data_IF_860915769373
#
_entry.id   IF_860915769373
#
_cell.length_a   1.000
_cell.length_b   1.000
_cell.length_c   1.000
_cell.angle_alpha   90.00
_cell.angle_beta   90.00
_cell.angle_gamma   90.00
#
_symmetry.space_group_name_H-M   'P 1'
#
loop_
_entity.id
_entity.type
_entity.pdbx_description
1 polymer ?
#
# COMPACT_ATOMS: atom_id res chain seq x y z
N UNK A 1 -33.57 44.12 40.12
CA UNK A 1 -32.72 44.02 41.00
C UNK A 1 -32.04 43.73 40.98
N UNK A 2 -30.64 44.74 40.63
CA UNK A 2 -29.06 45.01 40.90
C UNK A 2 -28.44 43.95 40.34
N UNK A 3 -27.69 44.32 39.27
CA UNK A 3 -26.57 45.10 39.25
C UNK A 3 -24.95 45.14 40.02
N UNK A 4 -23.78 45.23 39.46
CA UNK A 4 -22.85 45.35 39.61
C UNK A 4 -21.50 44.92 39.03
N UNK A 5 -20.58 44.93 38.08
CA UNK A 5 -20.06 46.22 37.74
C UNK A 5 -18.58 45.37 38.41
N UNK A 6 -17.74 45.41 36.87
CA UNK A 6 -16.79 45.75 36.41
C UNK A 6 -15.14 45.73 36.69
N UNK A 7 -14.67 45.99 36.47
CA UNK A 7 -13.02 46.65 36.40
C UNK A 7 -12.30 45.82 35.67
N UNK A 8 -11.83 46.58 34.58
CA UNK A 8 -10.84 46.56 33.41
C UNK A 8 -8.79 47.02 34.13
N UNK A 9 -8.11 46.38 34.08
CA UNK A 9 -6.89 46.46 34.52
C UNK A 9 -5.77 46.36 32.91
N UNK A 10 -4.99 47.77 33.00
CA UNK A 10 -4.94 48.09 31.61
C UNK A 10 -2.90 47.63 31.96
N UNK A 11 -2.49 47.98 30.65
CA UNK A 11 -0.40 47.94 30.75
C UNK A 11 -0.01 46.94 31.11
N UNK A 12 1.25 46.69 30.54
CA UNK A 12 2.39 47.65 29.15
C UNK A 12 2.88 46.62 27.96
N UNK A 13 3.33 47.14 26.81
CA UNK A 13 3.95 47.14 26.09
C UNK A 13 5.88 47.63 27.37
N UNK A 14 6.65 46.78 25.93
CA UNK A 14 8.26 46.52 26.58
C UNK A 14 8.64 45.79 24.77
N UNK A 15 9.44 47.24 24.51
CA UNK A 15 10.51 46.97 23.67
C UNK A 15 11.69 46.15 23.84
N UNK A 16 12.11 44.79 23.09
CA UNK A 16 13.77 44.65 23.09
C UNK A 16 13.73 44.27 21.75
N UNK A 17 14.56 44.83 20.83
CA UNK A 17 16.16 44.70 20.08
C UNK A 17 15.88 43.13 19.32
N UNK A 18 16.28 43.30 17.40
CA UNK A 18 17.08 42.41 17.04
C UNK A 18 18.47 42.07 17.20
N UNK A 19 18.66 40.72 17.22
CA UNK A 19 19.50 40.37 17.28
C UNK A 19 20.41 39.24 15.92
N UNK A 20 20.63 39.68 14.76
CA UNK A 20 21.64 39.39 13.61
C UNK A 20 21.85 37.80 14.01
N UNK A 21 21.69 36.91 13.41
CA UNK A 21 22.00 35.66 13.14
C UNK A 21 22.46 35.19 11.70
N UNK A 22 23.94 35.19 11.42
CA UNK A 22 24.23 34.45 9.85
C UNK A 22 23.28 33.33 9.78
N UNK A 23 23.40 33.63 8.27
CA UNK A 23 23.45 32.05 7.70
C UNK A 23 23.99 31.20 7.76
N UNK A 24 23.88 29.96 8.05
CA UNK A 24 24.82 28.72 7.84
C UNK A 24 24.16 27.84 7.04
N UNK A 25 24.71 27.31 5.70
CA UNK A 25 24.40 26.71 4.85
C UNK A 25 24.22 25.38 5.33
N UNK A 26 23.06 24.93 5.03
CA UNK A 26 22.89 23.34 5.59
C UNK A 26 22.53 22.40 4.09
N UNK A 27 24.07 22.00 3.91
CA UNK A 27 24.37 20.92 3.01
C UNK A 27 23.09 20.12 3.06
N UNK A 28 22.69 19.80 2.02
CA UNK A 28 21.66 18.61 1.61
C UNK A 28 22.09 17.23 2.28
N UNK A 29 21.97 16.46 2.60
CA UNK A 29 22.80 15.12 3.16
C UNK A 29 21.59 14.45 2.33
N UNK A 30 21.99 13.59 1.49
CA UNK A 30 21.96 12.76 0.64
C UNK A 30 20.90 11.98 2.10
N UNK A 31 19.52 12.03 2.29
CA UNK A 31 18.90 10.56 3.05
C UNK A 31 18.79 8.94 2.13
N UNK A 32 20.23 8.92 1.89
CA UNK A 32 19.85 7.02 1.52
C UNK A 32 18.53 5.73 2.24
N UNK A 33 18.04 5.48 1.70
CA UNK A 33 17.23 4.75 2.45
C UNK A 33 18.34 3.85 3.41
N UNK A 34 18.05 3.95 4.10
CA UNK A 34 18.60 2.92 5.32
C UNK A 34 18.63 1.14 5.01
N UNK A 35 19.86 0.88 4.83
CA UNK A 35 19.67 -1.05 4.28
C UNK A 35 19.61 -1.32 6.05
N UNK A 36 18.12 -1.67 6.38
CA UNK A 36 17.63 -2.15 7.77
C UNK A 36 17.62 -3.58 6.66
N UNK A 37 18.82 -4.24 7.75
CA UNK A 37 18.80 -6.02 7.07
C UNK A 37 17.94 -6.98 8.23
N UNK A 38 17.38 -7.31 7.76
CA UNK A 38 16.25 -8.40 8.06
C UNK A 38 17.10 -9.78 8.61
N UNK A 39 18.15 -9.64 8.90
CA UNK A 39 19.38 -10.71 9.46
C UNK A 39 19.00 -10.97 10.89
N UNK A 40 18.39 -9.98 11.65
CA UNK A 40 17.88 -10.96 13.39
C UNK A 40 16.88 -11.80 13.05
N UNK A 41 16.01 -11.75 12.25
CA UNK A 41 15.19 -13.24 12.13
C UNK A 41 15.35 -13.89 11.62
N UNK A 42 16.84 -14.20 10.83
CA UNK A 42 17.14 -15.22 10.42
C UNK A 42 16.13 -15.98 8.83
N UNK A 43 15.45 -15.12 8.74
CA UNK A 43 14.28 -15.25 7.51
C UNK A 43 14.92 -15.11 6.41
N UNK A 44 14.35 -16.05 5.26
CA UNK A 44 15.23 -15.87 3.97
C UNK A 44 13.87 -16.36 2.61
N UNK A 45 14.50 -15.91 1.65
CA UNK A 45 13.77 -16.63 -0.04
C UNK A 45 14.61 -17.37 -0.12
N UNK A 46 14.45 -18.20 -1.10
CA UNK A 46 15.36 -19.49 -1.62
C UNK A 46 16.02 -18.55 -2.35
N UNK A 47 17.50 -19.75 -2.40
CA UNK A 47 18.01 -18.95 -3.36
C UNK A 47 18.03 -18.82 -5.22
N UNK A 48 18.68 -17.78 -5.59
CA UNK A 48 17.93 -17.32 -6.76
C UNK A 48 16.39 -16.85 -7.46
N UNK A 49 15.94 -16.43 -5.96
CA UNK A 49 14.68 -15.80 -6.07
C UNK A 49 14.58 -14.61 -6.30
N UNK A 50 14.25 -13.32 -6.37
CA UNK A 50 14.31 -11.93 -6.15
C UNK A 50 12.67 -12.10 -5.87
N UNK A 51 12.41 -11.04 -4.92
CA UNK A 51 10.75 -10.99 -4.47
C UNK A 51 10.81 -9.39 -4.67
N UNK A 52 9.68 -8.82 -5.04
CA UNK A 52 9.20 -7.20 -4.36
C UNK A 52 7.96 -7.60 -4.43
N UNK A 53 7.30 -6.68 -3.03
CA UNK A 53 5.76 -6.82 -2.65
C UNK A 53 5.90 -5.32 -2.33
N UNK A 54 4.69 -4.48 -2.83
CA UNK A 54 3.92 -3.20 -3.42
C UNK A 54 2.91 -3.39 -2.01
N UNK A 55 2.72 -2.04 -1.32
CA UNK A 55 1.94 -1.40 -0.36
C UNK A 55 0.81 -0.95 -1.06
N UNK A 56 -0.01 -0.80 -0.22
CA UNK A 56 -1.36 -0.06 -0.28
C UNK A 56 -1.04 0.91 -1.69
N UNK A 57 -1.67 0.90 -3.18
CA UNK A 57 -1.79 1.73 -4.11
C UNK A 57 -3.04 2.99 -4.02
N UNK A 58 -4.01 2.27 -3.83
CA UNK A 58 -5.54 3.08 -3.62
C UNK A 58 -5.47 4.16 -4.86
N UNK A 59 -5.73 3.94 -5.77
CA UNK A 59 -5.55 4.98 -6.73
C UNK A 59 -5.03 5.73 -7.50
N UNK A 60 -3.44 5.99 -6.99
CA UNK A 60 -2.51 6.10 -7.36
C UNK A 60 -1.53 5.56 -8.82
N UNK A 61 -1.95 5.98 -9.48
CA UNK A 61 -1.67 4.87 -10.71
C UNK A 61 -0.02 5.56 -11.23
N UNK A 62 -0.14 7.02 -10.81
CA UNK A 62 0.99 8.12 -10.70
C UNK A 62 2.47 7.76 -10.58
N UNK A 63 2.49 7.30 -8.85
CA UNK A 63 3.49 6.56 -7.83
C UNK A 63 3.47 5.10 -8.54
N UNK A 64 2.34 4.21 -8.40
CA UNK A 64 2.67 2.91 -9.46
C UNK A 64 3.43 2.87 -10.57
N UNK A 65 3.43 3.18 -11.56
CA UNK A 65 4.35 3.95 -12.73
C UNK A 65 5.74 3.64 -12.21
N UNK A 66 5.75 4.79 -11.08
CA UNK A 66 7.51 5.17 -10.95
C UNK A 66 8.31 4.05 -10.41
N UNK A 67 7.22 3.30 -9.57
CA UNK A 67 7.67 2.33 -8.28
C UNK A 67 8.15 1.12 -9.55
N UNK A 68 7.06 0.77 -10.30
CA UNK A 68 7.34 -0.58 -11.29
C UNK A 68 8.91 -0.14 -12.06
N UNK A 69 9.17 0.73 -12.40
CA UNK A 69 10.09 1.42 -13.07
C UNK A 69 11.19 1.35 -12.08
N UNK A 70 11.45 1.74 -11.18
CA UNK A 70 12.51 1.84 -10.03
C UNK A 70 12.40 0.10 -9.60
N UNK A 71 11.58 -1.10 -9.89
CA UNK A 71 11.82 -2.08 -9.20
C UNK A 71 12.04 -2.79 -10.92
N UNK A 72 11.93 -2.69 -11.50
CA UNK A 72 12.52 -3.15 -13.00
C UNK A 72 13.86 -2.55 -13.39
N UNK A 73 14.78 -1.27 -13.24
CA UNK A 73 15.81 -0.66 -12.96
C UNK A 73 16.60 -1.64 -11.92
N UNK A 74 15.86 -1.77 -10.76
CA UNK A 74 17.00 -2.45 -10.05
C UNK A 74 17.17 -4.04 -9.45
N UNK A 75 15.69 -4.82 -10.51
CA UNK A 75 15.78 -6.64 -10.81
C UNK A 75 17.06 -5.92 -12.11
N UNK A 76 17.03 -5.24 -13.10
CA UNK A 76 18.05 -5.44 -14.00
C UNK A 76 19.46 -5.32 -13.62
N UNK A 77 19.80 -4.47 -12.40
CA UNK A 77 20.80 -3.99 -11.70
C UNK A 77 21.21 -5.49 -11.53
N UNK A 78 20.19 -5.86 -10.45
CA UNK A 78 21.11 -7.50 -9.74
C UNK A 78 21.23 -8.64 -9.87
N UNK A 79 20.36 -8.91 -11.87
CA UNK A 79 20.51 -9.86 -13.17
C UNK A 79 22.35 -9.24 -13.59
N UNK A 80 22.41 -8.63 -14.03
CA UNK A 80 23.92 -7.97 -14.13
C UNK A 80 24.61 -8.07 -12.92
N UNK A 81 24.84 -7.80 -12.00
CA UNK A 81 25.44 -7.88 -11.19
C UNK A 81 25.49 -9.44 -10.85
N UNK A 82 24.82 -9.89 -10.71
CA UNK A 82 24.94 -11.91 -10.30
C UNK A 82 26.05 -12.36 -12.12
N UNK A 83 25.32 -12.21 -12.95
CA UNK A 83 26.00 -12.37 -14.20
C UNK A 83 27.33 -12.35 -14.16
N UNK A 84 27.99 -10.68 -13.72
CA UNK A 84 29.14 -10.78 -13.83
C UNK A 84 30.16 -11.60 -12.44
N UNK A 85 29.04 -11.75 -11.23
CA UNK A 85 29.70 -12.29 -10.27
C UNK A 85 29.78 -13.93 -10.53
N UNK A 86 28.51 -15.09 -11.01
CA UNK A 86 28.76 -16.65 -10.99
C UNK A 86 28.88 -16.87 -12.76
N UNK A 87 28.90 -15.75 -14.00
CA UNK A 87 29.25 -15.93 -14.81
C UNK A 87 28.00 -16.40 -16.14
N UNK A 88 28.05 -16.21 -17.31
CA UNK A 88 26.61 -15.81 -17.97
C UNK A 88 25.97 -17.52 -18.09
N UNK A 89 26.15 -18.24 -17.66
CA UNK A 89 25.87 -19.39 -17.50
C UNK A 89 24.96 -19.86 -16.31
N UNK A 90 24.94 -18.83 -15.33
CA UNK A 90 24.18 -19.11 -14.28
C UNK A 90 22.92 -18.98 -14.46
N UNK A 91 22.31 -20.12 -13.07
CA UNK A 91 20.59 -20.09 -13.71
C UNK A 91 20.10 -18.95 -13.72
N UNK A 92 19.04 -18.48 -14.37
CA UNK A 92 17.97 -17.40 -14.68
C UNK A 92 17.56 -17.27 -13.29
N UNK A 93 17.69 -15.93 -12.53
CA UNK A 93 17.04 -15.59 -11.42
C UNK A 93 15.21 -15.59 -11.80
N UNK A 94 14.79 -16.13 -10.76
CA UNK A 94 13.37 -16.01 -10.90
C UNK A 94 12.76 -14.72 -10.09
N UNK A 95 12.25 -14.03 -10.76
CA UNK A 95 11.46 -12.65 -10.58
C UNK A 95 10.34 -12.62 -10.10
N UNK A 96 9.54 -12.39 -8.38
CA UNK A 96 8.54 -12.28 -8.36
C UNK A 96 7.88 -11.39 -8.22
N UNK A 97 6.87 -10.31 -8.69
CA UNK A 97 5.97 -8.90 -7.90
C UNK A 97 4.49 -9.54 -6.72
N UNK A 98 4.56 -9.05 -6.08
CA UNK A 98 3.48 -9.04 -5.37
C UNK A 98 2.68 -7.82 -4.81
N UNK A 99 1.49 -7.85 -4.97
CA UNK A 99 0.80 -6.46 -4.90
C UNK A 99 0.17 -7.05 -3.48
N UNK A 100 -0.21 -6.52 -2.40
CA UNK A 100 -0.68 -6.74 -1.21
C UNK A 100 -2.27 -6.36 -1.21
N UNK A 101 -2.94 -5.71 -2.11
CA UNK A 101 -4.01 -5.01 -2.25
C UNK A 101 -4.52 -3.51 -1.68
N UNK A 102 -5.63 -3.55 -1.84
CA UNK A 102 -5.67 -2.39 -1.85
C UNK A 102 -5.67 -1.48 -3.12
N UNK A 103 -5.93 -1.89 -4.33
CA UNK A 103 -6.05 -0.61 -5.53
C UNK A 103 -6.60 0.14 -5.88
N UNK A 104 -7.73 0.35 -5.16
CA UNK A 104 -9.06 0.69 -5.18
C UNK A 104 -9.52 2.08 -4.21
N UNK A 105 -10.20 3.05 -4.75
CA UNK A 105 -10.44 4.11 -3.60
C UNK A 105 -9.50 5.10 -2.96
N UNK A 106 -10.00 6.00 -2.99
CA UNK A 106 -9.65 6.81 -1.91
C UNK A 106 -8.77 7.91 -2.96
N UNK A 107 -7.48 7.52 -3.85
CA UNK A 107 -6.99 8.54 -4.83
C UNK A 107 -7.52 8.53 -5.92
N UNK A 108 -7.11 9.13 -6.82
CA UNK A 108 -8.16 9.48 -8.18
C UNK A 108 -7.77 9.06 -9.48
N UNK A 109 -7.32 7.85 -9.90
CA UNK A 109 -7.18 7.16 -11.02
C UNK A 109 -7.19 5.38 -10.58
N UNK A 110 -8.24 4.65 -9.56
CA UNK A 110 -8.12 3.71 -9.21
C UNK A 110 -8.57 2.63 -11.30
N UNK A 111 -8.64 3.47 -12.12
CA UNK A 111 -9.16 2.66 -13.29
C UNK A 111 -7.62 2.75 -13.76
N UNK A 112 -6.80 3.74 -14.07
CA UNK A 112 -5.52 3.84 -14.04
C UNK A 112 -4.44 2.58 -13.46
N UNK A 113 -4.62 2.46 -12.44
CA UNK A 113 -4.30 1.27 -11.57
C UNK A 113 -4.50 0.17 -12.07
N UNK A 114 -5.39 -0.19 -12.46
CA UNK A 114 -6.23 -1.50 -13.26
C UNK A 114 -5.16 -2.25 -14.35
N UNK A 115 -5.56 -0.52 -15.26
CA UNK A 115 -4.68 -1.11 -16.51
C UNK A 115 -2.90 -1.05 -16.56
N UNK A 116 -3.04 -0.77 -15.63
CA UNK A 116 -1.16 -0.77 -15.17
C UNK A 116 -0.93 -2.09 -14.74
N UNK A 117 -1.89 -2.98 -13.80
CA UNK A 117 -1.60 -4.18 -13.71
C UNK A 117 -2.33 -5.37 -14.68
N UNK A 118 -3.20 -4.99 -16.07
CA UNK A 118 -3.07 -5.41 -17.02
C UNK A 118 -1.99 -5.36 -17.79
N UNK A 119 -1.09 -4.09 -18.54
CA UNK A 119 -0.53 -3.80 -19.30
C UNK A 119 0.68 -3.09 -19.17
N UNK A 120 0.79 -2.91 -18.06
CA UNK A 120 1.80 -1.78 -17.69
C UNK A 120 3.48 -2.52 -16.26
N UNK A 121 3.14 -4.01 -16.30
CA UNK A 121 4.08 -4.66 -15.56
C UNK A 121 5.45 -4.91 -16.27
N UNK A 122 6.25 -5.03 -15.82
CA UNK A 122 7.57 -5.35 -16.13
C UNK A 122 8.04 -6.74 -16.52
N UNK A 123 8.95 -7.02 -17.90
CA UNK A 123 8.59 -8.50 -18.00
C UNK A 123 9.58 -9.64 -17.09
N UNK A 124 8.95 -10.53 -17.56
CA UNK A 124 9.36 -11.68 -16.78
C UNK A 124 9.79 -11.94 -15.20
N UNK A 125 8.45 -11.41 -14.75
CA UNK A 125 7.95 -11.37 -13.46
C UNK A 125 6.86 -12.95 -13.16
N UNK A 126 6.65 -13.59 -12.36
CA UNK A 126 5.60 -13.98 -11.93
C UNK A 126 4.82 -13.21 -10.48
N UNK A 127 3.88 -13.31 -10.99
CA UNK A 127 2.84 -12.00 -10.83
C UNK A 127 1.94 -12.44 -10.06
N UNK A 128 1.88 -12.13 -8.46
CA UNK A 128 0.52 -11.58 -8.03
C UNK A 128 0.07 -10.98 -7.23
N UNK A 129 -1.29 -11.34 -7.69
CA UNK A 129 -2.18 -9.49 -6.89
C UNK A 129 -2.98 -10.15 -6.27
N UNK A 130 -3.22 -9.77 -4.18
CA UNK A 130 -3.92 -9.94 -3.04
C UNK A 130 -4.71 -9.24 -3.43
N UNK A 131 -6.07 -9.35 -2.66
CA UNK A 131 -7.53 -9.00 -2.66
C UNK A 131 -7.38 -7.88 -1.01
N UNK A 132 -7.27 -6.79 -1.21
CA UNK A 132 -7.65 -5.90 -0.05
C UNK A 132 -9.09 -5.59 0.65
N UNK A 133 -9.63 -5.17 1.39
CA UNK A 133 -10.40 -4.73 2.18
C UNK A 133 -11.76 -4.02 0.80
N UNK A 134 -10.74 -3.03 0.43
CA UNK A 134 -11.43 -1.83 -0.40
C UNK A 134 -11.77 -2.98 -2.07
N UNK A 135 -11.32 -3.62 -2.36
CA UNK A 135 -11.23 -4.68 -3.20
C UNK A 135 -12.62 -5.08 -2.87
N UNK A 136 -13.08 -5.69 -1.93
CA UNK A 136 -14.18 -6.54 -1.07
C UNK A 136 -15.52 -5.99 -1.01
N UNK A 137 -15.28 -4.40 -0.45
CA UNK A 137 -15.97 -3.45 -0.53
C UNK A 137 -16.77 -3.48 -1.89
N UNK A 138 -15.96 -3.21 -2.74
CA UNK A 138 -16.56 -3.01 -4.18
C UNK A 138 -17.01 -3.88 -4.91
N UNK A 139 -16.58 -5.50 -4.88
CA UNK A 139 -17.06 -6.22 -5.16
C UNK A 139 -18.38 -6.37 -4.27
N UNK A 140 -18.60 -6.40 -2.61
CA UNK A 140 -19.84 -6.47 -2.38
C UNK A 140 -20.95 -5.69 -2.73
N UNK A 141 -20.87 -4.50 -3.10
CA UNK A 141 -21.29 -3.10 -3.94
C UNK A 141 -21.96 -3.79 -5.16
N UNK A 142 -21.00 -4.55 -6.03
CA UNK A 142 -21.28 -4.92 -7.24
C UNK A 142 -22.68 -6.21 -7.39
N UNK A 143 -22.29 -7.09 -6.27
CA UNK A 143 -23.20 -8.01 -5.76
C UNK A 143 -24.67 -7.26 -5.61
N UNK A 144 -24.74 -6.49 -4.59
CA UNK A 144 -25.70 -5.70 -3.73
C UNK A 144 -25.49 -4.52 -3.59
N UNK A 145 -26.28 -3.54 -4.34
CA UNK A 145 -26.38 -1.77 -4.41
C UNK A 145 -26.81 -1.43 -3.20
N UNK A 146 -27.15 -2.06 -1.84
CA UNK A 146 -27.02 -1.91 -0.59
C UNK A 146 -25.97 -1.90 -0.09
N UNK A 147 -25.00 -2.33 -0.53
CA UNK A 147 -23.67 -2.12 0.02
C UNK A 147 -23.13 -0.76 -0.12
N UNK A 148 -23.71 0.39 -0.55
CA UNK A 148 -23.08 1.58 -1.58
C UNK A 148 -22.22 1.82 -0.23
N UNK A 149 -23.19 2.28 0.85
CA UNK A 149 -22.83 3.52 2.01
C UNK A 149 -21.38 2.43 2.75
N UNK A 150 -21.58 1.73 2.91
CA UNK A 150 -19.95 1.64 3.25
C UNK A 150 -18.73 1.78 2.01
N UNK A 151 -18.83 1.22 1.35
CA UNK A 151 -17.81 1.49 0.45
C UNK A 151 -17.55 2.88 -0.29
N UNK A 152 -19.05 4.08 -0.02
CA UNK A 152 -18.39 5.55 -0.07
C UNK A 152 -17.75 5.71 1.21
N UNK A 153 -18.14 5.73 2.17
CA UNK A 153 -17.38 6.50 3.37
C UNK A 153 -15.96 5.71 3.33
N UNK A 154 -15.87 4.50 2.43
CA UNK A 154 -14.30 4.11 2.42
C UNK A 154 -13.52 4.86 1.45
N UNK A 155 -14.01 5.72 0.63
CA UNK A 155 -13.48 6.09 -0.36
C UNK A 155 -13.76 5.66 -2.02
N UNK A 156 -14.79 5.01 -1.89
CA UNK A 156 -15.24 4.60 -3.30
C UNK A 156 -15.64 5.03 -4.24
N UNK A 157 -15.94 6.63 -3.99
CA UNK A 157 -16.67 7.61 -5.24
C UNK A 157 -15.65 7.69 -5.62
N UNK A 158 -14.25 7.89 -5.40
CA UNK A 158 -13.23 8.46 -6.36
C UNK A 158 -12.94 7.23 -7.43
N UNK A 159 -13.27 5.83 -6.95
CA UNK A 159 -13.02 4.60 -7.82
C UNK A 159 -14.44 5.18 -8.72
N UNK A 160 -15.51 5.09 -8.31
CA UNK A 160 -16.79 5.54 -9.33
C UNK A 160 -16.47 6.71 -10.69
N UNK A 161 -15.79 7.55 -9.74
CA UNK A 161 -15.37 8.77 -10.62
C UNK A 161 -14.35 8.27 -11.80
N UNK A 162 -13.21 7.63 -11.46
CA UNK A 162 -12.14 6.81 -12.49
C UNK A 162 -12.68 6.28 -13.51
N UNK A 163 -14.44 5.60 -12.98
CA UNK A 163 -14.62 4.94 -14.42
C UNK A 163 -15.69 5.63 -14.86
N UNK A 164 -16.05 7.35 -14.95
CA UNK A 164 -16.57 7.80 -15.22
C UNK A 164 -18.27 8.29 -14.67
N UNK A 165 -18.38 7.53 -13.57
CA UNK A 165 -20.01 8.29 -13.14
C UNK A 165 -19.69 9.47 -11.82
N UNK A 166 -20.71 10.16 -12.83
CA UNK A 166 -21.10 11.51 -12.27
C UNK A 166 -21.52 10.69 -10.82
N UNK A 167 -20.20 11.32 -9.62
CA UNK A 167 -21.01 11.31 -8.62
C UNK A 167 -21.56 12.53 -8.02
N UNK A 168 -21.36 13.28 -8.22
CA UNK A 168 -21.93 14.50 -7.91
C UNK A 168 -23.12 14.66 -8.33
N UNK A 169 -23.57 14.82 -9.81
CA UNK A 169 -24.99 14.65 -9.68
C UNK A 169 -25.81 13.49 -9.00
N UNK A 170 -25.45 12.20 -8.76
CA UNK A 170 -25.92 11.23 -8.21
C UNK A 170 -26.53 11.38 -6.89
N UNK A 171 -24.91 11.97 -5.86
CA UNK A 171 -25.38 13.23 -4.81
C UNK A 171 -26.10 13.62 -4.76
N UNK A 172 -26.20 15.15 -5.74
CA UNK A 172 -27.08 15.98 -4.98
C UNK A 172 -28.16 15.59 -5.01
N UNK A 173 -28.81 14.54 -6.50
CA UNK A 173 -30.09 14.00 -7.03
C UNK A 173 -30.68 13.40 -5.33
N UNK A 174 -29.74 13.31 -4.27
CA UNK A 174 -30.50 11.69 -3.60
C UNK A 174 -30.87 10.67 -4.31
N UNK A 175 -29.94 10.38 -5.32
CA UNK A 175 -30.11 9.08 -6.72
C UNK A 175 -30.04 7.45 -5.44
N UNK A 176 -31.12 6.62 -5.84
CA UNK A 176 -31.12 5.33 -4.96
C UNK A 176 -30.11 4.44 -4.98
N UNK A 177 -29.34 3.74 -4.20
CA UNK A 177 -28.33 2.54 -4.36
C UNK A 177 -28.24 2.04 -5.93
N UNK A 178 -29.52 1.68 -6.29
CA UNK A 178 -29.19 1.29 -7.52
C UNK A 178 -29.15 2.01 -8.87
N UNK A 179 -29.18 3.16 -8.64
CA UNK A 179 -29.06 4.21 -10.16
C UNK A 179 -27.39 3.95 -9.82
N UNK A 180 -26.60 4.26 -8.77
CA UNK A 180 -25.52 4.58 -8.44
C UNK A 180 -24.81 3.11 -8.87
N UNK A 181 -25.12 2.07 -8.81
CA UNK A 181 -24.61 0.74 -9.39
C UNK A 181 -24.54 0.21 -10.73
N UNK A 182 -26.24 0.56 -11.25
CA UNK A 182 -26.37 0.86 -12.73
C UNK A 182 -25.36 1.73 -13.60
N UNK A 183 -24.75 3.13 -13.38
CA UNK A 183 -24.05 3.81 -13.41
C UNK A 183 -22.00 3.44 -13.31
N UNK A 184 -21.80 2.92 -12.28
CA UNK A 184 -21.00 1.98 -12.31
C UNK A 184 -20.28 0.76 -12.83
N UNK A 185 -21.09 0.08 -12.74
CA UNK A 185 -21.37 -1.68 -13.57
C UNK A 185 -21.22 -1.18 -15.58
N UNK A 186 -22.37 -0.03 -15.76
CA UNK A 186 -21.84 0.15 -17.31
C UNK A 186 -20.52 0.84 -17.62
N UNK A 187 -19.67 1.35 -16.21
CA UNK A 187 -18.26 2.29 -16.73
C UNK A 187 -17.34 0.86 -16.41
N UNK A 188 -17.78 -0.03 -16.16
CA UNK A 188 -16.63 -1.32 -15.97
C UNK A 188 -16.02 -2.21 -16.77
N UNK A 189 -15.12 -1.98 -17.27
CA UNK A 189 -14.87 -2.97 -18.53
C UNK A 189 -15.00 -4.55 -17.76
N UNK A 190 -15.51 -5.73 -18.41
CA UNK A 190 -15.17 -6.91 -18.04
C UNK A 190 -13.56 -7.32 -17.94
N UNK A 191 -13.00 -6.99 -18.70
CA UNK A 191 -11.27 -7.46 -18.42
C UNK A 191 -10.72 -6.55 -16.78
N UNK A 192 -11.67 -5.75 -16.49
CA UNK A 192 -11.00 -5.03 -15.24
C UNK A 192 -11.73 -6.14 -13.76
N UNK A 193 -13.07 -6.75 -13.97
CA UNK A 193 -13.42 -7.22 -13.12
C UNK A 193 -13.09 -8.77 -12.94
N UNK A 194 -12.23 -8.89 -14.27
CA UNK A 194 -11.70 -10.55 -14.31
C UNK A 194 -10.04 -10.40 -13.55
N UNK A 195 -10.19 -9.02 -13.63
CA UNK A 195 -8.88 -9.22 -12.53
C UNK A 195 -9.23 -9.26 -10.95
N UNK A 196 -10.29 -8.70 -10.49
CA UNK A 196 -10.77 -8.50 -9.13
C UNK A 196 -11.47 -10.09 -8.78
N UNK A 197 -11.74 -10.54 -9.96
CA UNK A 197 -12.52 -11.86 -10.10
C UNK A 197 -10.84 -13.13 -9.58
N UNK A 198 -9.63 -12.91 -9.61
CA UNK A 198 -8.81 -13.48 -9.80
C UNK A 198 -7.46 -12.84 -8.31
N UNK A 199 -8.07 -12.27 -7.86
CA UNK A 199 -7.12 -11.83 -6.71
C UNK A 199 -7.25 -12.66 -5.46
N UNK A 200 -5.87 -12.70 -4.73
CA UNK A 200 -5.71 -14.24 -3.87
C UNK A 200 -5.79 -13.55 -2.65
N UNK A 201 -5.63 -14.36 -1.90
CA UNK A 201 -5.88 -13.85 -0.44
C UNK A 201 -4.39 -14.02 0.52
N UNK A 202 -3.58 -14.58 -0.49
CA UNK A 202 -2.15 -14.85 0.05
C UNK A 202 -1.34 -14.98 -0.55
N UNK A 203 -0.16 -14.75 -0.51
CA UNK A 203 1.07 -15.56 -1.10
C UNK A 203 2.11 -16.04 -0.49
N UNK A 204 3.21 -17.22 -0.79
CA UNK A 204 4.26 -17.53 -0.09
C UNK A 204 5.41 -17.60 -0.60
N UNK A 205 6.43 -16.53 -0.10
CA UNK A 205 7.82 -17.20 -0.56
C UNK A 205 8.94 -17.22 0.56
N UNK A 206 9.84 -18.28 0.71
CA UNK A 206 10.69 -18.63 1.50
C UNK A 206 9.74 -18.71 2.60
N UNK A 207 10.63 -17.90 3.81
CA UNK A 207 10.33 -18.09 5.10
C UNK A 207 9.28 -16.75 5.16
N UNK A 208 8.88 -15.86 4.11
CA UNK A 208 7.60 -15.05 3.74
C UNK A 208 6.44 -15.44 3.65
N UNK A 209 5.01 -15.07 4.33
CA UNK A 209 3.51 -14.71 3.78
C UNK A 209 3.23 -13.17 3.51
N UNK A 210 2.65 -13.21 2.57
CA UNK A 210 2.44 -11.88 2.03
C UNK A 210 0.45 -11.90 2.20
N UNK A 211 0.29 -11.00 3.09
CA UNK A 211 -1.38 -10.88 3.23
C UNK A 211 -1.78 -9.59 3.22
N UNK A 212 -3.06 -8.94 2.35
CA UNK A 212 -3.17 -7.83 2.85
C UNK A 212 -3.42 -7.14 4.39
N UNK A 213 -4.22 -7.44 5.68
CA UNK A 213 -3.96 -6.95 6.57
C UNK A 213 -3.09 -7.89 7.74
N UNK A 214 -3.03 -8.84 7.61
CA UNK A 214 -2.72 -10.11 8.57
C UNK A 214 -2.80 -11.29 8.85
N UNK A 215 -2.45 -11.76 9.72
CA UNK A 215 -3.09 -13.19 10.42
C UNK A 215 -3.70 -13.33 12.30
N UNK A 216 -4.54 -13.61 12.24
CA UNK A 216 -5.20 -14.12 13.50
C UNK A 216 -4.20 -15.31 14.47
N UNK A 217 -3.67 -14.57 15.12
CA UNK A 217 -2.37 -15.33 16.49
C UNK A 217 -3.36 -16.41 16.96
N UNK A 218 -2.41 -17.52 16.86
CA UNK A 218 -2.87 -18.91 17.23
C UNK A 218 -3.82 -19.81 16.34
N UNK A 219 -4.02 -19.11 14.95
CA UNK A 219 -4.77 -19.95 14.10
C UNK A 219 -3.48 -20.69 12.76
N UNK A 220 -3.40 -21.56 12.68
CA UNK A 220 -2.30 -22.46 11.62
C UNK A 220 -2.79 -21.19 10.13
N UNK A 221 -1.43 -20.52 9.52
CA UNK A 221 -1.43 -20.20 8.66
C UNK A 221 -2.33 -20.53 7.20
N UNK A 222 -2.73 -21.56 7.14
CA UNK A 222 -3.05 -22.39 6.33
C UNK A 222 -5.02 -22.65 6.46
N UNK A 223 -5.28 -22.02 7.57
CA UNK A 223 -6.43 -22.40 8.38
C UNK A 223 -7.12 -20.40 8.47
N UNK A 224 -5.93 -19.78 8.02
CA UNK A 224 -6.46 -18.04 8.49
C UNK A 224 -8.23 -17.64 7.65
N UNK A 225 -9.18 -17.19 8.54
CA UNK A 225 -10.32 -17.03 8.04
C UNK A 225 -9.99 -15.81 6.70
N UNK A 226 -10.62 -15.59 5.73
CA UNK A 226 -10.88 -14.28 4.66
C UNK A 226 -10.69 -13.06 5.42
N UNK A 227 -11.98 -12.83 6.14
CA UNK A 227 -11.94 -11.68 6.86
C UNK A 227 -10.93 -11.05 7.98
N UNK A 228 -10.13 -11.65 8.69
CA UNK A 228 -8.87 -11.77 9.67
C UNK A 228 -7.99 -11.49 8.12
N UNK A 229 -7.79 -11.64 7.31
CA UNK A 229 -6.98 -11.07 6.47
C UNK A 229 -7.02 -10.18 5.38
N UNK A 230 -8.22 -9.71 5.48
CA UNK A 230 -8.46 -8.30 5.06
C UNK A 230 -8.86 -7.64 5.84
N UNK A 231 -9.28 -7.58 7.47
CA UNK A 231 -9.73 -6.88 8.07
C UNK A 231 -8.67 -6.43 9.62
N UNK A 232 -8.16 -7.53 10.17
CA UNK A 232 -7.04 -7.97 11.23
C UNK A 232 -7.05 -6.87 11.43
N UNK A 233 -6.08 -6.16 13.04
CA UNK A 233 -5.63 -4.64 13.29
C UNK A 233 -4.75 -5.32 14.36
N UNK A 234 -5.06 -4.34 15.45
CA UNK A 234 -4.58 -4.95 16.67
C UNK A 234 -4.26 -5.98 17.50
N UNK A 235 -5.20 -6.56 17.00
CA UNK A 235 -4.63 -8.66 17.48
C UNK A 235 -3.89 -8.94 17.00
N UNK A 236 -3.31 -8.60 15.60
CA UNK A 236 -2.28 -8.95 14.78
C UNK A 236 -1.15 -8.05 15.20
N UNK A 237 -1.21 -6.73 15.06
CA UNK A 237 -0.15 -6.00 15.03
C UNK A 237 0.71 -5.78 16.38
N UNK A 238 -0.21 -6.36 17.79
CA UNK A 238 0.55 -6.22 18.91
C UNK A 238 0.74 -7.52 19.54
N UNK A 239 0.29 -8.57 18.65
CA UNK A 239 0.76 -10.27 18.99
C UNK A 239 2.79 -10.29 19.13
N UNK A 240 3.11 -10.75 20.31
CA UNK A 240 4.45 -10.95 20.09
C UNK A 240 4.83 -11.88 19.30
N UNK A 241 3.86 -12.80 18.70
CA UNK A 241 4.62 -13.58 17.68
C UNK A 241 5.25 -15.22 18.83
N UNK A 242 5.75 -15.95 17.65
CA UNK A 242 5.87 -15.75 16.28
C UNK A 242 4.54 -16.90 15.28
N UNK A 243 4.51 -16.39 14.18
CA UNK A 243 3.24 -16.86 13.57
C UNK A 243 3.74 -18.18 12.37
N UNK A 244 5.57 -18.37 12.53
CA UNK A 244 5.67 -19.86 11.78
C UNK A 244 6.24 -19.20 10.66
N UNK A 245 5.83 -17.80 10.39
CA UNK A 245 6.92 -17.30 9.06
C UNK A 245 6.68 -15.73 9.52
N UNK A 246 7.46 -14.53 8.65
CA UNK A 246 7.65 -13.44 8.57
C UNK A 246 6.09 -12.86 7.76
N UNK A 247 5.32 -12.15 8.69
CA UNK A 247 4.17 -11.92 8.23
C UNK A 247 4.54 -10.84 7.18
N UNK A 248 4.25 -10.18 5.69
CA UNK A 248 4.51 -9.17 5.21
C UNK A 248 3.19 -8.20 4.75
N UNK A 249 2.80 -7.36 5.40
CA UNK A 249 1.75 -6.45 5.14
C UNK A 249 1.03 -5.24 4.62
N UNK A 250 0.35 -4.73 4.52
CA UNK A 250 -0.19 -3.18 4.79
C UNK A 250 -1.39 -2.99 5.33
N UNK A 251 -2.85 -2.66 4.98
CA UNK A 251 -3.67 -2.30 5.50
C UNK A 251 -3.94 -0.95 6.26
N UNK A 252 -2.63 -1.51 7.27
CA UNK A 252 -2.95 -0.01 8.83
C UNK A 252 -1.40 0.92 8.04
N UNK A 253 -1.87 1.81 7.60
CA UNK A 253 -0.56 2.85 7.01
C UNK A 253 0.27 3.79 8.57
N UNK A 254 1.57 3.51 8.14
CA UNK A 254 2.61 4.10 9.10
C UNK A 254 3.41 5.00 7.77
N UNK A 255 3.89 6.25 8.66
CA UNK A 255 5.09 7.27 7.94
C UNK A 255 5.92 6.23 7.54
N UNK A 256 6.89 5.39 7.77
CA UNK A 256 7.96 4.40 7.32
C UNK A 256 7.28 3.24 6.99
N UNK A 257 8.15 2.07 6.69
CA UNK A 257 7.83 0.88 7.01
C UNK A 257 8.46 0.15 8.36
N UNK A 258 7.95 -0.73 8.67
CA UNK A 258 8.01 -1.25 9.85
C UNK A 258 8.31 -2.46 9.85
N UNK A 259 9.55 -2.98 10.13
CA UNK A 259 10.00 -4.36 10.85
C UNK A 259 9.94 -4.46 12.52
N UNK A 260 9.69 -5.60 12.60
CA UNK A 260 9.35 -6.74 13.67
C UNK A 260 9.89 -7.43 13.05
N UNK A 261 10.35 -8.42 14.52
CA UNK A 261 11.00 -9.99 14.76
C UNK A 261 9.57 -10.80 13.76
N UNK A 262 9.01 -10.53 13.57
CA UNK A 262 7.57 -11.26 13.21
C UNK A 262 6.51 -10.99 12.16
N UNK A 263 7.02 -9.51 11.55
CA UNK A 263 6.42 -8.81 10.99
C UNK A 263 6.98 -7.66 9.81
N UNK A 264 6.59 -7.79 8.42
CA UNK A 264 6.88 -6.51 7.78
C UNK A 264 6.00 -5.41 7.32
N UNK A 265 5.44 -4.20 7.81
CA UNK A 265 4.45 -3.53 6.92
C UNK A 265 5.03 -2.53 6.74
N UNK A 266 4.44 -2.42 5.05
CA UNK A 266 4.87 -1.40 3.65
C UNK A 266 3.30 -0.69 3.41
N UNK A 267 2.33 -1.01 4.22
CA UNK A 267 1.79 0.51 3.82
C UNK A 267 2.09 1.68 4.36
N UNK A 268 2.77 2.73 3.33
CA UNK A 268 2.91 3.69 3.60
C UNK A 268 2.38 4.89 3.58
N UNK A 269 1.13 4.51 3.03
CA UNK A 269 -0.36 5.66 2.97
C UNK A 269 0.09 6.45 1.99
N UNK A 270 0.82 5.94 1.00
CA UNK A 270 0.74 6.45 -0.37
C UNK A 270 -0.26 7.74 -1.14
N UNK A 271 -1.63 7.50 -0.71
CA UNK A 271 -2.17 8.60 -0.85
C UNK A 271 -2.35 9.37 -0.38
N UNK A 272 -2.09 9.47 1.12
CA UNK A 272 -1.78 10.97 1.69
C UNK A 272 -0.48 11.12 1.92
N UNK A 273 0.87 10.48 1.86
CA UNK A 273 1.70 11.01 1.78
C UNK A 273 2.44 11.07 0.22
N UNK A 274 1.98 10.54 -0.45
CA UNK A 274 2.81 10.37 -1.93
C UNK A 274 3.92 9.22 -1.83
N UNK A 275 4.10 8.71 -0.53
CA UNK A 275 5.06 7.75 -0.91
C UNK A 275 4.91 6.74 -0.98
N UNK A 276 4.80 5.29 -1.87
CA UNK A 276 4.65 4.02 -2.14
C UNK A 276 5.99 3.31 -2.04
N UNK A 277 5.78 2.25 -1.10
CA UNK A 277 6.59 1.36 -0.86
C UNK A 277 6.58 -0.15 -1.45
N UNK A 278 7.93 -0.47 -2.05
CA UNK A 278 8.19 -2.08 -2.04
C UNK A 278 9.32 -2.46 -1.39
N UNK A 279 8.62 -3.48 -0.82
CA UNK A 279 9.93 -4.20 -0.15
C UNK A 279 10.59 -5.17 -1.09
N UNK A 280 11.72 -5.09 -1.26
CA UNK A 280 12.56 -6.01 -1.86
C UNK A 280 13.58 -7.25 -1.07
N UNK A 281 13.15 -8.49 -1.54
CA UNK A 281 13.83 -9.59 -0.93
C UNK A 281 14.60 -10.34 -1.74
N UNK A 282 15.98 -10.78 -1.30
CA UNK A 282 16.66 -11.60 -1.71
C UNK A 282 17.91 -12.25 -0.76
N UNK A 283 17.61 -13.57 -0.52
CA UNK A 283 18.34 -14.65 -0.09
C UNK A 283 17.61 -14.16 1.55
N UNK A 284 18.59 -13.35 2.22
CA UNK A 284 18.30 -12.90 4.04
C UNK A 284 18.22 -11.58 3.91
N UNK A 285 18.16 -10.98 2.77
CA UNK A 285 18.53 -9.13 2.67
C UNK A 285 17.03 -8.83 2.68
N UNK A 286 16.57 -7.65 3.36
CA UNK A 286 15.46 -7.28 2.78
C UNK A 286 15.65 -5.52 3.12
N UNK A 287 15.27 -5.22 1.61
CA UNK A 287 15.15 -3.37 1.56
C UNK A 287 14.10 -2.80 1.11
N UNK A 288 14.04 -1.17 1.43
CA UNK A 288 12.75 -0.67 0.55
C UNK A 288 13.08 0.14 -0.67
N UNK A 289 12.22 -0.04 -1.95
CA UNK A 289 11.83 1.07 -2.82
C UNK A 289 10.85 2.00 -2.76
N UNK A 290 11.13 2.95 -2.61
CA UNK A 290 9.84 4.22 -2.04
C UNK A 290 10.05 5.08 -3.35
N UNK A 291 8.74 5.61 -3.47
CA UNK A 291 8.61 6.86 -4.41
C UNK A 291 9.12 8.23 -3.61
N UNK A 292 9.56 8.95 -4.50
CA UNK A 292 9.47 10.71 -3.45
C UNK A 292 8.76 11.04 -3.87
N UNK A 293 7.87 11.64 -2.45
CA UNK A 293 6.73 12.35 -2.06
C UNK A 293 6.13 13.48 -3.24
#
# INVERSE_FOLDING_TARGET
>A
MTAKDASAGDASASDASAGDASSSDASASDASAGDASASDAGASVPHGELVYAVGDVHGRSDLLIKLLAQIDDDAARTVRERNVTLGAEAAPLKKTLIFIGDFVDRGHDAKGVIETLLHGLPEGFAVHCLKGNHEQMMLDFLDDAEALELWRMNGGEETMRSYGVDVDKLSRTGAAPKKWHKEFVKGLPQSHLDVFERLELQARCGDYLFVHAGVRPGVALDAQDERDSLWIRHEFLEAPGPFGKIIVHGHTPELAPVIRPNRIGIDTGAVFTGALTALRLEGDTARFLQTEA
#
